data_IF_753143287697
#
_entry.id   IF_753143287697
#
_cell.length_a   1.000
_cell.length_b   1.000
_cell.length_c   1.000
_cell.angle_alpha   90.00
_cell.angle_beta   90.00
_cell.angle_gamma   90.00
#
_symmetry.space_group_name_H-M   'P 1'
#
loop_
_entity.id
_entity.type
_entity.pdbx_description
1 polymer ?
#
# COMPACT_ATOMS: atom_id res chain seq x y z
N UNK A 1 -16.10 1.70 -21.51
CA UNK A 1 -15.98 2.64 -20.24
C UNK A 1 -17.65 2.29 -19.40
N UNK A 2 -17.97 1.52 -18.88
CA UNK A 2 -18.91 1.24 -18.27
C UNK A 2 -19.60 2.48 -17.12
N UNK A 3 -20.92 2.80 -17.48
CA UNK A 3 -21.23 3.61 -16.74
C UNK A 3 -21.88 2.60 -15.11
N UNK A 4 -21.11 3.61 -13.97
CA UNK A 4 -21.91 2.94 -12.57
C UNK A 4 -23.37 3.09 -12.42
N UNK A 5 -24.04 1.57 -12.21
CA UNK A 5 -26.02 2.08 -12.17
C UNK A 5 -25.93 3.41 -11.17
N UNK A 6 -27.71 3.69 -11.08
CA UNK A 6 -27.92 4.53 -11.05
C UNK A 6 -28.84 4.16 -9.25
N UNK A 7 -27.58 3.76 -8.83
CA UNK A 7 -28.66 3.23 -7.41
C UNK A 7 -27.80 3.86 -6.03
N UNK A 8 -28.71 4.80 -5.15
CA UNK A 8 -28.59 4.90 -4.01
C UNK A 8 -28.23 4.21 -3.35
N UNK A 9 -26.55 4.19 -3.05
CA UNK A 9 -25.92 2.99 -2.25
C UNK A 9 -25.73 4.02 -0.76
N UNK A 10 -26.81 3.37 -0.27
CA UNK A 10 -26.25 3.73 1.93
C UNK A 10 -25.66 2.69 1.91
N UNK A 11 -24.38 3.59 2.73
CA UNK A 11 -23.04 2.69 3.50
C UNK A 11 -21.89 3.36 2.38
N UNK A 12 -21.12 2.98 3.27
CA UNK A 12 -19.36 3.27 3.03
C UNK A 12 -19.16 2.63 1.42
N UNK A 13 -18.81 3.52 1.08
CA UNK A 13 -18.20 3.31 -0.43
C UNK A 13 -16.62 3.09 -0.03
N UNK A 14 -16.13 1.77 -0.75
CA UNK A 14 -15.11 1.36 -0.69
C UNK A 14 -14.18 0.88 -1.90
N UNK A 15 -12.85 1.51 -2.41
CA UNK A 15 -12.76 1.51 -3.50
C UNK A 15 -11.19 0.25 -3.69
N UNK A 16 -11.97 -0.67 -4.42
CA UNK A 16 -10.77 -1.93 -4.82
C UNK A 16 -9.89 -1.82 -5.71
N UNK A 17 -8.35 -2.62 -5.28
CA UNK A 17 -8.04 -2.65 -7.09
C UNK A 17 -8.10 -4.60 -7.00
N UNK A 18 -8.41 -4.73 -8.40
CA UNK A 18 -8.21 -6.99 -8.48
C UNK A 18 -6.83 -7.03 -9.12
N UNK A 19 -6.65 -8.30 -8.78
CA UNK A 19 -5.26 -8.57 -9.60
C UNK A 19 -6.38 -10.37 -9.76
N UNK A 20 -5.66 -11.08 -10.77
CA UNK A 20 -6.28 -11.74 -11.60
C UNK A 20 -5.13 -12.78 -11.70
N UNK A 21 -5.21 -13.85 -11.89
CA UNK A 21 -4.19 -14.76 -12.30
C UNK A 21 -2.72 -14.99 -11.30
N UNK A 22 -2.69 -14.10 -10.08
CA UNK A 22 -1.71 -13.84 -9.16
C UNK A 22 -1.84 -14.63 -8.04
N UNK A 23 -0.94 -15.88 -7.46
CA UNK A 23 -0.94 -16.54 -7.10
C UNK A 23 -0.36 -16.32 -5.87
N UNK A 24 -0.83 -15.46 -4.68
CA UNK A 24 -0.48 -14.66 -3.41
C UNK A 24 -0.34 -16.15 -2.39
N UNK A 25 -0.82 -17.35 -2.57
CA UNK A 25 -1.46 -18.23 -2.20
C UNK A 25 -0.11 -19.48 -2.02
N UNK A 26 0.71 -19.47 -3.03
CA UNK A 26 2.16 -20.15 -3.10
C UNK A 26 2.43 -19.87 -1.62
N UNK A 27 3.01 -21.39 -1.49
CA UNK A 27 3.53 -21.70 0.42
C UNK A 27 5.03 -20.49 0.36
N UNK A 28 5.81 -21.33 -0.98
CA UNK A 28 6.85 -20.41 -1.00
C UNK A 28 6.93 -18.73 -0.69
N UNK A 29 6.26 -18.93 -1.49
CA UNK A 29 5.82 -16.93 -1.79
C UNK A 29 5.51 -16.51 -0.19
N UNK A 30 4.31 -17.12 0.54
CA UNK A 30 4.11 -16.52 1.22
C UNK A 30 4.86 -16.42 2.85
N UNK A 31 5.65 -17.86 2.70
CA UNK A 31 6.36 -17.86 3.75
C UNK A 31 7.36 -16.91 3.08
N UNK A 32 8.31 -16.25 1.92
CA UNK A 32 9.34 -15.32 1.96
C UNK A 32 9.12 -13.53 2.27
N UNK A 33 9.01 -13.80 3.53
CA UNK A 33 8.69 -12.19 4.04
C UNK A 33 9.60 -12.58 5.63
N UNK A 34 9.68 -11.50 6.60
CA UNK A 34 9.92 -11.85 7.43
C UNK A 34 9.13 -10.89 8.71
N UNK A 35 8.18 -11.60 9.91
CA UNK A 35 7.67 -10.17 10.14
C UNK A 35 8.16 -9.81 11.58
N UNK A 36 9.53 -10.38 11.84
CA UNK A 36 10.54 -9.32 12.96
C UNK A 36 10.62 -8.26 12.26
N UNK A 37 11.33 -8.01 10.96
CA UNK A 37 11.47 -7.04 9.80
C UNK A 37 10.46 -5.71 10.11
N UNK A 38 9.33 -6.17 10.11
CA UNK A 38 8.08 -5.03 9.54
C UNK A 38 7.86 -4.94 10.58
N UNK A 39 7.99 -4.95 12.22
CA UNK A 39 8.32 -4.74 13.34
C UNK A 39 9.68 -3.96 13.86
N UNK A 40 10.11 -3.78 12.89
CA UNK A 40 11.55 -2.55 12.79
C UNK A 40 12.67 -3.06 13.21
N UNK A 41 12.76 -4.50 13.15
CA UNK A 41 14.30 -5.29 13.60
C UNK A 41 15.08 -5.34 12.17
N UNK A 42 15.76 -4.54 11.38
CA UNK A 42 15.97 -4.79 9.85
C UNK A 42 17.34 -6.12 9.93
N UNK A 43 17.29 -6.27 10.92
CA UNK A 43 18.71 -7.62 10.59
C UNK A 43 18.25 -9.13 10.67
N UNK A 44 16.78 -8.48 10.98
CA UNK A 44 15.72 -10.08 11.03
C UNK A 44 15.34 -10.62 9.54
N UNK A 45 16.36 -11.35 8.75
CA UNK A 45 15.96 -11.55 7.32
C UNK A 45 15.93 -13.20 7.01
N UNK A 46 15.96 -14.17 7.91
CA UNK A 46 16.52 -15.41 7.50
C UNK A 46 14.99 -15.92 6.86
N UNK A 47 13.65 -15.94 7.03
CA UNK A 47 12.63 -16.28 6.38
C UNK A 47 12.75 -15.97 4.61
N UNK A 48 13.55 -14.85 4.36
CA UNK A 48 13.22 -14.25 3.26
C UNK A 48 14.42 -14.74 2.04
N UNK A 49 14.70 -15.53 2.03
CA UNK A 49 15.84 -16.46 1.25
C UNK A 49 15.07 -16.14 -0.32
N UNK A 50 15.91 -16.36 -1.36
CA UNK A 50 16.77 -15.89 -1.71
C UNK A 50 16.55 -13.86 -1.69
N UNK A 51 16.00 -13.45 -1.34
CA UNK A 51 15.65 -11.76 -1.10
C UNK A 51 15.90 -11.62 0.25
N UNK A 52 16.38 -11.78 1.04
CA UNK A 52 17.26 -12.07 2.32
C UNK A 52 18.35 -10.65 2.32
N UNK A 53 19.26 -10.52 1.16
CA UNK A 53 20.30 -9.82 1.19
C UNK A 53 20.71 -9.65 -0.29
N UNK A 54 22.15 -8.70 -0.71
CA UNK A 54 22.63 -8.44 -2.03
C UNK A 54 23.86 -9.66 -1.99
N UNK A 55 23.85 -10.56 -2.86
CA UNK A 55 25.24 -11.12 -2.58
C UNK A 55 26.35 -10.40 -2.80
N UNK A 56 27.26 -10.94 -2.48
CA UNK A 56 28.56 -10.60 -1.82
C UNK A 56 28.64 -9.12 -1.27
N UNK A 57 27.78 -8.75 -0.55
CA UNK A 57 27.41 -7.15 0.18
C UNK A 57 27.17 -7.73 1.62
N UNK A 58 27.09 -6.69 2.61
CA UNK A 58 26.68 -6.74 4.16
C UNK A 58 25.24 -5.76 3.59
N UNK A 59 24.36 -5.20 2.91
CA UNK A 59 23.37 -4.81 2.62
C UNK A 59 22.58 -5.93 3.02
N UNK A 60 20.76 -5.61 3.73
CA UNK A 60 20.11 -6.73 3.39
C UNK A 60 18.78 -5.83 2.48
N UNK A 61 17.84 -6.57 2.30
CA UNK A 61 16.68 -6.01 1.52
C UNK A 61 15.85 -5.77 2.51
N UNK A 62 15.32 -4.36 2.36
CA UNK A 62 14.02 -3.74 3.54
C UNK A 62 13.49 -3.42 2.53
N UNK A 63 11.75 -3.63 2.65
CA UNK A 63 11.40 -4.62 2.85
C UNK A 63 12.02 -6.20 2.42
N UNK A 64 12.43 -7.21 3.44
CA UNK A 64 12.75 -8.48 2.70
C UNK A 64 12.04 -9.33 1.88
N UNK A 65 11.99 -10.06 0.98
CA UNK A 65 11.11 -11.38 0.64
C UNK A 65 10.21 -11.04 -0.83
N UNK A 66 10.12 -12.45 -1.32
CA UNK A 66 9.24 -12.37 -2.14
C UNK A 66 7.52 -11.12 -2.24
N UNK A 67 6.98 -11.60 -1.23
CA UNK A 67 5.75 -10.67 -0.99
C UNK A 67 5.88 -9.17 -1.31
N UNK A 68 7.20 -8.27 -0.58
CA UNK A 68 7.45 -7.07 -0.80
C UNK A 68 7.52 -7.02 -1.99
N UNK A 69 8.89 -7.84 -2.50
CA UNK A 69 9.07 -7.49 -3.76
C UNK A 69 8.19 -6.92 -5.32
N UNK A 70 7.57 -7.76 -4.85
CA UNK A 70 6.19 -7.72 -5.63
C UNK A 70 5.20 -6.85 -5.61
N UNK A 71 5.44 -5.92 -4.57
CA UNK A 71 3.98 -4.78 -4.32
C UNK A 71 3.66 -4.19 -5.36
N UNK A 72 2.35 -3.94 -5.31
CA UNK A 72 1.30 -3.55 -6.52
C UNK A 72 1.58 -2.27 -6.03
N UNK A 73 2.12 -1.16 -7.16
CA UNK A 73 2.28 0.38 -7.78
C UNK A 73 1.78 0.77 -8.24
N UNK A 74 0.54 0.87 -9.04
CA UNK A 74 -0.55 1.66 -9.92
C UNK A 74 -1.15 2.86 -8.54
N UNK A 75 -1.10 3.95 -9.31
CA UNK A 75 -1.97 4.70 -8.70
C UNK A 75 -2.97 4.97 -9.08
N UNK A 76 -4.29 5.38 -8.59
CA UNK A 76 -5.35 5.82 -8.56
C UNK A 76 -5.84 6.89 -8.21
N UNK A 77 -6.59 7.53 -9.31
CA UNK A 77 -7.65 9.03 -8.93
C UNK A 77 -8.83 8.73 -9.96
N UNK A 78 -9.73 9.01 -8.54
CA UNK A 78 -11.44 9.35 -8.83
C UNK A 78 -11.74 10.73 -9.31
N UNK A 79 -12.15 10.75 -10.35
CA UNK A 79 -12.70 12.01 -10.78
C UNK A 79 -13.79 12.44 -10.72
N UNK A 80 -15.18 13.20 -10.04
CA UNK A 80 -16.30 13.16 -9.72
C UNK A 80 -16.62 14.15 -11.26
N UNK A 81 -17.34 13.79 -12.26
CA UNK A 81 -18.03 15.18 -12.89
C UNK A 81 -19.17 15.36 -13.03
N UNK A 82 -19.24 16.62 -12.65
CA UNK A 82 -20.72 17.01 -11.92
C UNK A 82 -21.40 17.65 -13.55
N UNK A 83 -22.62 17.72 -13.52
CA UNK A 83 -23.76 17.53 -14.95
C UNK A 83 -23.57 19.20 -14.97
N UNK A 84 -22.38 20.32 -14.55
CA UNK A 84 -22.30 21.62 -14.98
C UNK A 84 -21.08 21.55 -15.66
N UNK A 85 -20.46 20.41 -16.01
CA UNK A 85 -19.25 19.99 -16.22
C UNK A 85 -17.48 20.60 -15.92
N UNK A 86 -17.39 20.39 -14.25
CA UNK A 86 -17.02 20.64 -13.80
C UNK A 86 -16.11 19.06 -13.36
N UNK A 87 -14.91 18.79 -13.46
CA UNK A 87 -14.16 17.59 -12.53
C UNK A 87 -13.61 17.55 -11.28
N UNK A 88 -14.35 17.03 -10.39
CA UNK A 88 -13.34 17.12 -8.99
C UNK A 88 -12.96 16.17 -8.59
N UNK A 89 -11.42 15.99 -7.93
CA UNK A 89 -11.44 14.91 -7.06
C UNK A 89 -11.95 14.17 -5.97
N UNK A 90 -12.28 13.24 -5.61
CA UNK A 90 -13.65 12.79 -4.88
C UNK A 90 -12.38 12.54 -3.87
N UNK A 91 -12.73 13.04 -2.66
CA UNK A 91 -12.00 12.64 -1.28
C UNK A 91 -12.26 11.33 -1.04
N UNK A 92 -10.52 11.18 -0.18
CA UNK A 92 -10.64 9.51 0.23
C UNK A 92 -9.73 9.68 1.73
N UNK A 93 -9.98 8.60 2.68
CA UNK A 93 -9.56 8.15 3.94
C UNK A 93 -8.56 6.73 3.30
N UNK A 94 -8.19 6.79 4.94
CA UNK A 94 -7.46 5.31 5.12
C UNK A 94 -7.81 5.18 6.41
N UNK A 95 -8.23 5.92 7.39
CA UNK A 95 -8.61 6.13 8.85
C UNK A 95 -9.15 4.42 9.43
N UNK A 96 -10.48 3.83 8.28
CA UNK A 96 -10.88 2.93 8.68
C UNK A 96 -10.48 1.65 7.41
N UNK A 97 -9.23 1.35 7.12
CA UNK A 97 -8.84 0.39 6.09
C UNK A 97 -8.20 -0.83 6.80
N UNK A 98 -7.67 -0.42 8.04
CA UNK A 98 -6.85 -1.07 8.82
C UNK A 98 -7.00 -1.15 10.33
N UNK A 99 -7.41 -2.04 11.27
CA UNK A 99 -7.49 -1.44 12.59
C UNK A 99 -6.46 -0.79 13.21
N UNK A 100 -6.06 -0.09 14.36
CA UNK A 100 -5.00 0.53 14.89
C UNK A 100 -4.42 -1.02 15.74
N UNK A 101 -4.49 -1.40 16.17
CA UNK A 101 -4.04 -2.55 16.92
C UNK A 101 -3.69 -3.89 15.90
N UNK A 102 -3.85 -3.21 14.66
CA UNK A 102 -3.46 -4.51 14.02
C UNK A 102 -2.07 -4.26 13.38
N UNK A 103 -2.10 -2.72 13.02
CA UNK A 103 -1.19 -1.62 12.48
C UNK A 103 -0.36 -1.39 13.43
N UNK A 104 -0.53 -1.12 14.76
CA UNK A 104 0.55 -1.15 15.60
C UNK A 104 1.26 -2.47 16.28
N UNK A 105 0.43 -3.43 16.08
CA UNK A 105 1.46 -5.06 16.57
C UNK A 105 1.84 -5.43 15.04
N UNK A 106 1.73 -4.94 14.31
CA UNK A 106 2.39 -6.45 12.87
C UNK A 106 3.09 -5.13 11.99
N UNK A 107 3.34 -3.98 11.95
CA UNK A 107 4.02 -2.94 11.20
C UNK A 107 4.61 -1.67 12.36
N UNK A 108 5.51 -1.64 11.92
CA UNK A 108 6.80 -0.46 12.87
C UNK A 108 7.69 -0.36 11.98
N UNK A 109 7.78 1.14 11.95
CA UNK A 109 9.29 1.63 11.57
C UNK A 109 10.26 1.46 12.59
N UNK A 110 11.78 1.57 12.04
CA UNK A 110 12.45 1.71 13.10
C UNK A 110 12.77 3.10 13.67
N UNK A 111 13.23 2.97 14.71
CA UNK A 111 13.03 4.39 15.27
C UNK A 111 13.96 4.94 15.15
N UNK A 112 14.23 6.18 14.19
CA UNK A 112 15.47 7.18 13.82
C UNK A 112 16.45 7.29 15.38
N UNK A 113 17.77 7.06 15.71
CA UNK A 113 18.33 8.26 16.31
C UNK A 113 17.71 9.39 16.56
N UNK A 114 18.65 9.90 17.78
CA UNK A 114 17.80 11.71 17.72
C UNK A 114 18.27 12.14 16.86
N UNK A 115 17.84 13.47 16.35
CA UNK A 115 18.12 14.36 14.83
C UNK A 115 18.38 13.70 13.99
N UNK A 116 17.93 11.97 13.65
CA UNK A 116 18.13 11.42 12.28
C UNK A 116 16.44 11.15 11.79
N UNK A 117 16.50 11.50 10.21
CA UNK A 117 15.74 11.19 9.64
C UNK A 117 15.33 9.77 9.57
N UNK A 118 13.88 9.76 9.14
CA UNK A 118 13.17 7.94 8.97
C UNK A 118 14.48 7.82 7.67
N UNK A 119 14.91 7.89 6.51
CA UNK A 119 15.52 7.45 6.14
C UNK A 119 17.41 6.68 6.37
N UNK A 120 17.39 7.81 7.33
CA UNK A 120 18.96 7.14 8.17
C UNK A 120 18.74 6.15 8.88
N UNK A 121 17.49 5.71 9.85
CA UNK A 121 17.21 4.87 10.29
C UNK A 121 17.37 3.34 9.18
N UNK A 122 17.10 3.22 7.88
CA UNK A 122 17.55 2.46 7.18
C UNK A 122 18.92 2.34 6.50
N UNK A 123 20.00 2.93 6.52
CA UNK A 123 21.05 3.17 6.09
C UNK A 123 21.83 1.73 5.59
N UNK A 124 21.72 0.88 6.37
CA UNK A 124 22.04 -0.59 5.95
C UNK A 124 21.35 -1.49 5.48
N UNK A 125 20.49 -0.97 4.45
CA UNK A 125 19.30 -1.81 3.81
C UNK A 125 19.17 -1.37 2.99
N UNK A 126 18.69 -2.16 1.31
CA UNK A 126 18.81 -1.72 -0.16
C UNK A 126 16.99 -1.78 -0.01
N UNK A 127 16.32 -1.34 -1.09
CA UNK A 127 15.24 -1.69 -1.79
C UNK A 127 15.24 -2.89 -2.52
N UNK A 128 14.03 -3.66 -2.18
CA UNK A 128 13.65 -4.37 -3.23
C UNK A 128 14.31 -4.65 -4.67
N UNK A 129 14.76 -5.38 -4.88
CA UNK A 129 15.36 -5.72 -6.37
C UNK A 129 13.74 -4.68 -8.06
N UNK A 130 12.85 -4.91 -7.12
CA UNK A 130 11.54 -4.60 -8.40
C UNK A 130 11.02 -3.24 -7.51
N UNK A 131 11.65 -2.25 -6.77
CA UNK A 131 11.28 -1.31 -6.41
C UNK A 131 11.90 -0.04 -6.54
N UNK A 132 11.25 1.10 -7.19
CA UNK A 132 11.88 2.08 -7.83
C UNK A 132 12.12 3.17 -6.41
N UNK A 133 11.61 3.01 -5.45
CA UNK A 133 12.16 4.07 -4.18
C UNK A 133 12.49 3.15 -3.08
N UNK A 134 12.95 3.58 -2.16
CA UNK A 134 13.35 2.98 -1.00
C UNK A 134 12.40 3.29 0.30
N UNK A 135 12.10 2.32 0.83
CA UNK A 135 11.16 1.76 1.89
C UNK A 135 10.99 3.17 2.41
N UNK A 136 12.35 3.95 3.04
CA UNK A 136 11.86 5.35 3.56
C UNK A 136 11.03 6.36 3.30
N UNK A 137 11.35 6.05 2.03
CA UNK A 137 10.81 7.37 0.94
C UNK A 137 8.93 6.59 0.74
N UNK A 138 8.33 5.59 1.10
CA UNK A 138 7.33 5.35 0.38
C UNK A 138 5.93 6.02 1.62
N UNK A 139 4.82 6.67 0.79
CA UNK A 139 3.98 7.36 1.53
C UNK A 139 4.14 8.92 1.52
N UNK A 140 5.87 9.67 2.20
CA UNK A 140 6.50 10.49 2.59
C UNK A 140 5.33 11.79 1.63
N UNK A 141 5.17 11.65 0.83
CA UNK A 141 4.68 13.12 0.05
C UNK A 141 3.43 12.72 -0.62
N UNK A 142 2.38 11.84 0.51
CA UNK A 142 1.60 11.31 0.64
C UNK A 142 0.40 11.55 1.64
N UNK A 143 -0.78 12.90 1.76
CA UNK A 143 -1.20 12.59 3.75
C UNK A 143 -2.34 11.46 3.61
N UNK A 144 -2.54 11.04 5.15
CA UNK A 144 -3.01 9.90 5.28
C UNK A 144 -2.69 8.54 5.12
N UNK A 145 -1.27 8.48 4.26
CA UNK A 145 -0.96 7.02 3.63
C UNK A 145 -0.56 6.71 5.04
N UNK A 146 0.86 7.59 5.59
CA UNK A 146 1.28 6.79 6.45
C UNK A 146 2.99 6.64 5.56
N UNK A 147 3.86 6.58 6.51
CA UNK A 147 5.21 6.38 5.38
C UNK A 147 6.24 5.05 6.39
N UNK A 148 7.16 4.53 5.28
CA UNK A 148 7.42 3.32 5.36
C UNK A 148 6.84 1.97 5.13
N UNK A 149 7.17 1.19 6.46
CA UNK A 149 6.26 0.11 6.96
C UNK A 149 5.04 0.72 7.26
N UNK A 150 5.17 1.52 8.24
CA UNK A 150 4.03 2.01 8.76
C UNK A 150 2.63 2.45 7.33
N UNK A 151 3.20 2.64 6.05
CA UNK A 151 2.19 2.66 4.89
C UNK A 151 1.12 1.94 4.76
N UNK A 152 -0.10 2.29 4.38
CA UNK A 152 -1.33 1.62 4.50
C UNK A 152 -1.32 0.70 3.68
N UNK A 153 -0.88 1.19 2.33
CA UNK A 153 -1.07 0.65 1.51
C UNK A 153 -0.07 -0.69 0.71
N UNK A 154 0.93 -0.66 1.05
CA UNK A 154 1.93 -1.81 1.93
C UNK A 154 1.11 -2.58 2.85
N UNK A 155 1.03 -2.42 4.11
CA UNK A 155 0.15 -3.27 5.10
C UNK A 155 -1.15 -3.78 3.88
N UNK A 156 -1.92 -3.51 3.59
CA UNK A 156 -2.80 -4.44 2.62
C UNK A 156 -2.47 -4.89 1.69
N UNK A 157 -1.15 -4.47 0.87
CA UNK A 157 -0.41 -5.62 -0.29
C UNK A 157 0.30 -6.69 0.71
N UNK A 158 1.43 -6.72 2.38
CA UNK A 158 1.78 -7.48 2.95
C UNK A 158 0.68 -8.82 3.26
N UNK A 159 -0.93 -8.23 3.77
CA UNK A 159 -1.96 -9.45 3.67
C UNK A 159 -1.71 -10.56 2.75
N UNK A 160 -1.15 -11.30 2.26
CA UNK A 160 -1.06 -12.56 1.52
C UNK A 160 -2.64 -12.72 1.04
N UNK A 161 -3.02 -12.75 -0.12
CA UNK A 161 -4.58 -13.70 -0.38
C UNK A 161 -4.64 -15.08 -0.36
N UNK A 162 -5.74 -15.08 -0.36
CA UNK A 162 -6.16 -16.96 -0.06
C UNK A 162 -5.91 -17.53 -1.43
N UNK A 163 -6.81 -16.74 -2.92
CA UNK A 163 -6.83 -17.43 -4.17
C UNK A 163 -6.03 -15.99 -5.13
N UNK A 164 -6.00 -17.17 -6.39
CA UNK A 164 -5.33 -16.27 -7.29
C UNK A 164 -5.59 -14.83 -8.20
N UNK A 165 -7.37 -14.92 -8.05
CA UNK A 165 -8.36 -13.97 -7.89
C UNK A 165 -8.73 -13.14 -6.79
N UNK A 166 -7.94 -11.83 -6.80
CA UNK A 166 -8.27 -11.67 -5.58
C UNK A 166 -9.08 -9.74 -5.72
N UNK A 167 -9.35 -9.06 -4.85
CA UNK A 167 -9.37 -7.92 -4.23
C UNK A 167 -9.01 -7.29 -3.19
N UNK A 168 -7.85 -6.10 -3.47
CA UNK A 168 -7.59 -5.62 -2.24
C UNK A 168 -7.80 -4.05 -1.99
N UNK A 169 -8.27 -3.66 -0.63
CA UNK A 169 -8.75 -2.50 -0.22
C UNK A 169 -7.99 -1.08 -0.98
N UNK A 170 -8.67 -0.18 -1.55
CA UNK A 170 -7.00 0.66 -1.70
C UNK A 170 -7.89 2.22 -0.83
N UNK A 171 -9.22 2.50 -1.13
CA UNK A 171 -9.14 3.73 -0.01
C UNK A 171 -10.92 3.30 0.06
N UNK A 172 -11.18 4.06 1.07
CA UNK A 172 -12.75 4.32 1.30
C UNK A 172 -13.15 6.08 1.30
N UNK A 173 -13.77 6.69 0.80
CA UNK A 173 -14.89 7.63 0.41
C UNK A 173 -14.65 8.26 1.76
N UNK A 174 -14.28 9.69 1.81
CA UNK A 174 -14.16 10.41 3.06
C UNK A 174 -15.51 11.18 2.86
N UNK A 175 -16.67 10.83 3.60
CA UNK A 175 -17.78 11.50 3.80
C UNK A 175 -17.77 12.66 4.79
N UNK A 176 -16.89 13.00 5.66
CA UNK A 176 -16.97 14.07 5.94
C UNK A 176 -16.02 15.29 5.39
N UNK A 177 -15.13 15.08 4.38
CA UNK A 177 -14.69 15.82 3.82
C UNK A 177 -15.51 16.66 2.85
N UNK A 178 -17.00 16.71 2.18
CA UNK A 178 -17.18 16.99 1.27
C UNK A 178 -18.81 16.92 1.02
N UNK A 179 -19.38 17.86 0.35
CA UNK A 179 -20.72 17.74 -0.76
C UNK A 179 -21.11 16.75 -0.88
N UNK A 180 -20.54 15.09 -0.92
CA UNK A 180 -20.90 13.66 -1.18
C UNK A 180 -21.26 13.08 -0.13
N UNK A 181 -21.93 13.54 0.61
CA UNK A 181 -23.03 12.89 1.51
C UNK A 181 -23.95 12.27 1.40
N UNK A 182 -24.70 12.71 -0.13
CA UNK A 182 -25.61 12.44 -0.86
C UNK A 182 -25.38 12.03 -2.62
N UNK A 183 -25.08 10.87 -2.81
CA UNK A 183 -25.18 10.14 -4.85
C UNK A 183 -23.64 10.77 -5.26
N UNK A 184 -22.72 9.68 -5.29
CA UNK A 184 -22.05 9.87 -6.65
C UNK A 184 -22.19 9.00 -7.82
N UNK A 185 -21.87 10.19 -8.81
CA UNK A 185 -21.82 9.49 -10.13
C UNK A 185 -20.36 9.21 -10.71
N UNK A 186 -19.60 8.66 -10.79
CA UNK A 186 -18.25 8.55 -10.89
C UNK A 186 -18.02 7.80 -12.52
N UNK A 187 -17.63 8.84 -13.17
CA UNK A 187 -17.50 8.98 -14.36
C UNK A 187 -16.62 8.09 -15.09
N UNK A 188 -15.09 7.98 -14.62
CA UNK A 188 -13.91 7.69 -14.88
C UNK A 188 -12.90 7.23 -13.89
N UNK A 189 -12.71 6.56 -13.63
CA UNK A 189 -11.36 6.36 -13.09
C UNK A 189 -9.61 5.97 -14.13
N UNK A 190 -8.85 7.12 -13.89
CA UNK A 190 -7.97 7.10 -14.53
C UNK A 190 -6.90 6.20 -13.67
N UNK A 191 -5.80 5.45 -14.44
CA UNK A 191 -4.71 4.68 -14.16
C UNK A 191 -3.57 6.13 -14.54
N UNK A 192 -3.12 7.09 -13.26
CA UNK A 192 -1.85 7.69 -13.70
C UNK A 192 -1.00 6.71 -13.71
N UNK A 193 -0.14 5.97 -14.53
CA UNK A 193 0.93 5.69 -14.57
C UNK A 193 2.56 6.38 -13.88
N UNK A 194 2.79 6.31 -12.85
CA UNK A 194 3.24 7.60 -11.98
C UNK A 194 4.59 6.93 -12.61
N UNK A 195 5.92 7.40 -13.49
CA UNK A 195 6.96 6.46 -13.41
C UNK A 195 7.80 7.55 -12.63
N UNK A 196 7.79 6.97 -11.53
CA UNK A 196 8.91 6.92 -10.02
C UNK A 196 9.66 5.86 -10.05
#
# INVERSE_FOLDING_TARGET
>A
MNAVPQTQKVGDIKFYYGLHQFYQNNRLYVNSRNDLQLIGNLDEVSDCKPLDQIPDTNLTYAPCGFVANSMFNDTFQLLYHGAQGGSEEVPFTTRTMIPDLVRKRKFRNPKPVENETLCDAFVNTVRPPWWQKDICKLGANIPGVGVGFENVDFMIWMQTAALPNFRKLYRVLDRDASLFTTLLRFTSCTDIFNPY
#
